data_IF_295305538416
#
_entry.id   IF_295305538416
#
_cell.length_a   1.000
_cell.length_b   1.000
_cell.length_c   1.000
_cell.angle_alpha   90.00
_cell.angle_beta   90.00
_cell.angle_gamma   90.00
#
_symmetry.space_group_name_H-M   'P 1'
#
loop_
_entity.id
_entity.type
_entity.pdbx_description
1 polymer ?
#
# COMPACT_ATOMS: atom_id res chain seq x y z
N UNK A 1 -15.30 -5.17 17.00
CA UNK A 1 -15.93 -5.17 16.08
C UNK A 1 -15.49 -6.13 14.64
N UNK A 2 -16.77 -5.92 13.72
CA UNK A 2 -16.28 -7.11 12.57
C UNK A 2 -15.61 -5.69 11.81
N UNK A 3 -14.65 -6.22 10.51
CA UNK A 3 -14.08 -5.29 9.84
C UNK A 3 -13.65 -5.38 8.45
N UNK A 4 -14.28 -5.34 7.38
CA UNK A 4 -14.11 -5.53 6.25
C UNK A 4 -13.19 -4.98 5.57
N UNK A 5 -12.16 -5.81 5.12
CA UNK A 5 -10.96 -5.31 4.68
C UNK A 5 -10.68 -5.82 3.19
N UNK A 6 -10.51 -4.57 2.58
CA UNK A 6 -10.25 -4.04 1.41
C UNK A 6 -8.92 -3.90 0.57
N UNK A 7 -8.27 -4.30 -0.14
CA UNK A 7 -6.57 -3.82 -1.06
C UNK A 7 -6.57 -4.12 -2.08
N UNK A 8 -7.54 -2.89 -2.48
CA UNK A 8 -7.79 -2.65 -4.61
C UNK A 8 -6.14 -2.52 -5.03
N UNK A 9 -5.33 -2.47 -4.30
CA UNK A 9 -3.94 -2.51 -5.33
C UNK A 9 -3.58 -4.22 -4.60
N UNK A 10 -3.58 -4.94 -4.10
CA UNK A 10 -2.82 -6.43 -3.80
C UNK A 10 -3.53 -7.08 -2.78
N UNK A 11 -4.15 -7.99 -2.83
CA UNK A 11 -4.86 -9.12 -1.34
C UNK A 11 -3.76 -9.08 -0.88
N UNK A 12 -3.71 -9.13 0.63
CA UNK A 12 -2.71 -9.38 1.42
C UNK A 12 -2.77 -11.26 1.42
N UNK A 13 -3.50 -12.07 0.30
CA UNK A 13 -3.44 -13.46 0.55
C UNK A 13 -3.05 -13.46 -1.23
N UNK A 14 -2.27 -12.37 -1.81
CA UNK A 14 -1.13 -12.54 -3.04
C UNK A 14 -0.31 -13.59 -2.95
N UNK A 15 -0.18 -14.39 -4.19
CA UNK A 15 1.34 -15.24 -3.62
C UNK A 15 2.44 -14.35 -3.76
N UNK A 16 2.43 -13.27 -5.07
CA UNK A 16 3.90 -12.69 -5.36
C UNK A 16 4.28 -11.91 -4.11
N UNK A 17 5.35 -11.60 -3.11
CA UNK A 17 6.00 -10.87 -2.21
C UNK A 17 5.64 -9.94 -2.63
N UNK A 18 5.49 -8.71 -1.42
CA UNK A 18 5.90 -7.34 -1.69
C UNK A 18 5.49 -6.53 -0.47
N UNK A 19 5.82 -5.05 -0.67
CA UNK A 19 5.93 -4.47 0.65
C UNK A 19 4.54 -3.98 0.88
N UNK A 20 3.45 -3.72 0.13
CA UNK A 20 2.09 -3.75 0.03
C UNK A 20 0.72 -5.00 0.71
N UNK A 21 2.35 -6.70 0.00
CA UNK A 21 1.11 -7.36 0.89
C UNK A 21 1.47 -7.61 2.57
N UNK A 22 2.91 -7.00 2.60
CA UNK A 22 3.37 -7.18 4.18
C UNK A 22 2.59 -5.84 5.38
N UNK A 23 2.29 -5.05 4.88
CA UNK A 23 1.84 -4.14 5.50
C UNK A 23 0.46 -4.54 5.47
N UNK A 24 -0.58 -5.06 4.31
CA UNK A 24 -1.59 -5.36 4.44
C UNK A 24 -1.75 -6.54 5.61
N UNK A 25 -1.03 -7.43 5.49
CA UNK A 25 -1.12 -8.48 6.62
C UNK A 25 -0.78 -8.02 7.96
N UNK A 26 0.10 -6.90 8.43
CA UNK A 26 0.54 -6.28 9.88
C UNK A 26 -0.68 -5.68 10.36
N UNK A 27 -1.48 -5.15 9.07
CA UNK A 27 -2.74 -4.21 9.69
C UNK A 27 -4.01 -5.03 10.00
N UNK A 28 -4.12 -6.46 9.49
CA UNK A 28 -4.91 -7.24 9.80
C UNK A 28 -4.70 -7.72 10.99
N UNK A 29 -3.47 -8.16 11.27
CA UNK A 29 -2.83 -8.76 12.71
C UNK A 29 -2.81 -8.10 13.49
N UNK A 30 -2.53 -6.34 13.44
CA UNK A 30 -2.60 -5.66 14.69
C UNK A 30 -4.22 -5.24 14.79
N UNK A 31 -5.20 -5.27 14.54
CA UNK A 31 -6.45 -5.17 14.30
C UNK A 31 -7.26 -6.50 14.57
N UNK A 32 -6.31 -7.92 14.44
CA UNK A 32 -6.78 -8.91 14.87
C UNK A 32 -6.29 -8.95 16.67
N UNK A 33 -5.21 -8.72 16.92
CA UNK A 33 -4.34 -7.96 18.48
C UNK A 33 -5.49 -6.93 19.21
N UNK A 34 -5.77 -5.70 18.43
CA UNK A 34 -6.91 -5.55 19.36
C UNK A 34 -8.43 -5.63 19.29
N UNK A 35 -8.60 -7.38 19.23
CA UNK A 35 -9.98 -7.93 19.60
C UNK A 35 -11.00 -7.72 18.83
N UNK A 36 -10.51 -7.20 17.37
CA UNK A 36 -11.11 -7.55 16.27
C UNK A 36 -11.10 -8.51 15.07
N UNK A 37 -12.51 -8.96 14.74
CA UNK A 37 -12.41 -9.82 13.46
C UNK A 37 -12.19 -9.33 12.20
N UNK A 38 -11.39 -9.30 11.07
CA UNK A 38 -11.23 -9.04 10.12
C UNK A 38 -11.32 -9.89 9.02
N UNK A 39 -12.42 -9.84 7.94
CA UNK A 39 -12.87 -10.14 7.10
C UNK A 39 -12.22 -10.00 5.48
N UNK A 40 -11.83 -10.54 4.81
CA UNK A 40 -11.55 -9.76 3.54
C UNK A 40 -12.72 -10.11 2.46
N UNK A 41 -13.06 -9.01 2.08
CA UNK A 41 -13.92 -8.85 1.40
C UNK A 41 -14.05 -8.87 0.12
N UNK A 42 -12.89 -8.64 -0.53
CA UNK A 42 -12.61 -8.99 -2.28
C UNK A 42 -11.27 -9.06 -2.46
N UNK A 43 -10.66 -9.80 -3.62
CA UNK A 43 -9.84 -10.07 -3.88
C UNK A 43 -9.34 -9.44 -5.28
N UNK A 44 -10.48 -8.80 -5.52
CA UNK A 44 -10.92 -7.65 -6.65
C UNK A 44 -9.81 -6.34 -6.80
N UNK A 45 -8.97 -6.74 -8.03
CA UNK A 45 -7.87 -5.90 -8.30
C UNK A 45 -8.15 -4.69 -9.15
N UNK A 46 -7.79 -3.86 -8.52
CA UNK A 46 -8.66 -2.10 -9.16
C UNK A 46 -7.24 -1.83 -9.89
N UNK A 47 -6.26 -2.30 -10.78
CA UNK A 47 -5.15 -1.84 -10.73
C UNK A 47 -4.80 -0.82 -12.32
N UNK A 48 -5.13 0.04 -12.75
CA UNK A 48 -4.10 0.33 -14.34
C UNK A 48 -3.06 0.79 -14.32
N UNK A 49 -1.98 0.19 -14.67
CA UNK A 49 -0.33 0.76 -14.50
C UNK A 49 -0.28 1.89 -15.65
N UNK A 50 -0.83 1.34 -16.85
CA UNK A 50 -1.18 2.49 -18.47
C UNK A 50 -1.81 3.41 -18.05
N UNK A 51 -2.73 3.64 -16.95
CA UNK A 51 -3.57 4.80 -17.42
C UNK A 51 -4.76 4.83 -18.26
N UNK A 52 -4.58 3.88 -19.24
CA UNK A 52 -5.60 3.65 -20.47
C UNK A 52 -7.02 3.77 -19.77
N UNK A 53 -7.86 4.38 -20.24
CA UNK A 53 -9.09 4.84 -19.79
C UNK A 53 -10.33 3.57 -20.19
N UNK A 54 -10.32 2.90 -21.13
CA UNK A 54 -11.34 1.64 -21.25
C UNK A 54 -10.70 0.93 -20.13
N UNK A 55 -9.51 0.60 -19.64
CA UNK A 55 -8.95 -0.60 -18.90
C UNK A 55 -9.69 0.32 -17.40
N UNK A 56 -9.68 1.60 -17.36
CA UNK A 56 -10.45 2.05 -15.61
C UNK A 56 -11.26 1.71 -15.52
N UNK A 57 -11.99 2.40 -16.76
CA UNK A 57 -13.64 2.32 -17.26
C UNK A 57 -14.44 0.90 -17.11
N UNK A 58 -13.51 -0.41 -17.81
CA UNK A 58 -13.99 -1.54 -17.61
C UNK A 58 -13.47 -2.43 -15.82
N UNK A 59 -12.54 -1.79 -15.20
CA UNK A 59 -12.24 -1.76 -13.55
C UNK A 59 -13.50 -1.11 -12.68
N UNK A 60 -13.84 -0.27 -13.06
CA UNK A 60 -14.99 0.53 -12.54
C UNK A 60 -16.29 -0.37 -12.73
N UNK A 61 -16.66 -0.95 -14.12
CA UNK A 61 -17.64 -1.85 -14.29
C UNK A 61 -17.71 -3.18 -13.87
N UNK A 62 -16.35 -3.61 -13.09
CA UNK A 62 -16.03 -5.07 -12.48
C UNK A 62 -16.35 -4.66 -11.30
N UNK A 63 -15.76 -3.65 -10.47
CA UNK A 63 -16.11 -3.15 -9.28
C UNK A 63 -17.85 -3.07 -8.70
N UNK A 64 -18.48 -2.17 -9.97
CA UNK A 64 -19.88 -1.70 -9.50
C UNK A 64 -20.66 -3.74 -9.83
N UNK A 65 -20.06 -4.41 -10.36
CA UNK A 65 -20.76 -5.72 -10.47
C UNK A 65 -20.26 -6.25 -9.54
N UNK A 66 -18.99 -6.66 -8.68
CA UNK A 66 -18.76 -7.04 -7.40
C UNK A 66 -19.25 -6.85 -6.17
N UNK A 67 -19.57 -5.41 -5.67
CA UNK A 67 -20.41 -4.77 -4.75
C UNK A 67 -21.76 -5.23 -5.09
N UNK A 68 -22.58 -5.08 -6.45
CA UNK A 68 -24.00 -5.22 -6.22
C UNK A 68 -23.87 -7.18 -6.16
N UNK A 69 -23.50 -8.24 -6.27
CA UNK A 69 -23.32 -9.35 -6.27
C UNK A 69 -22.73 -9.87 -4.70
N UNK A 70 -22.63 -9.20 -4.01
CA UNK A 70 -21.93 -9.06 -2.62
C UNK A 70 -23.33 -8.59 -1.25
N UNK A 71 -23.75 -7.59 -2.04
CA UNK A 71 -24.91 -6.57 -1.37
C UNK A 71 -26.35 -7.31 -1.95
N UNK A 72 -26.64 -8.42 -2.80
CA UNK A 72 -27.74 -8.92 -3.56
C UNK A 72 -27.80 -10.36 -2.90
N UNK A 73 -26.31 -10.90 -2.76
CA UNK A 73 -26.58 -12.33 -1.64
C UNK A 73 -26.78 -11.90 -0.42
N UNK A 74 -27.97 -12.49 0.81
CA UNK A 74 -28.02 -12.29 1.76
C UNK A 74 -27.69 -13.14 2.64
N UNK A 75 -27.06 -13.83 2.17
CA UNK A 75 -26.18 -14.65 3.31
C UNK A 75 -24.37 -14.31 2.81
N UNK A 76 -23.72 -13.14 2.10
CA UNK A 76 -22.97 -12.87 2.20
C UNK A 76 -22.48 -11.83 3.38
N UNK A 77 -20.74 -12.56 3.96
CA UNK A 77 -20.54 -11.76 4.75
C UNK A 77 -20.36 -10.32 5.06
N UNK A 78 -20.74 -9.80 3.89
CA UNK A 78 -20.79 -8.21 3.71
C UNK A 78 -21.92 -7.46 4.84
N UNK A 79 -22.55 -8.20 5.25
CA UNK A 79 -23.93 -7.70 5.69
C UNK A 79 -23.60 -7.99 7.45
N UNK A 80 -22.47 -8.11 7.85
CA UNK A 80 -21.91 -9.04 9.17
C UNK A 80 -20.71 -8.16 9.65
N UNK A 81 -20.62 -7.22 8.68
CA UNK A 81 -19.09 -6.05 9.41
C UNK A 81 -19.94 -5.15 9.89
N UNK A 82 -18.95 -4.08 10.72
CA UNK A 82 -19.57 -3.26 11.60
C UNK A 82 -18.77 -1.76 10.51
N UNK A 83 -17.99 -2.22 9.97
CA UNK A 83 -17.44 -1.13 9.04
C UNK A 83 -16.39 -1.73 8.10
N UNK A 84 -15.95 -0.83 6.75
CA UNK A 84 -15.17 -1.03 6.13
C UNK A 84 -14.05 -0.58 5.93
N UNK A 85 -12.75 -1.08 6.28
CA UNK A 85 -11.90 -0.70 5.70
C UNK A 85 -10.77 -0.68 4.62
N UNK A 86 -10.23 0.23 3.86
CA UNK A 86 -9.65 0.19 2.68
C UNK A 86 -7.88 0.28 2.31
N UNK A 87 -6.95 -0.94 2.57
CA UNK A 87 -5.66 -0.24 2.53
C UNK A 87 -5.13 -0.20 0.96
N UNK A 88 -4.59 1.17 1.18
CA UNK A 88 -3.44 1.72 0.53
C UNK A 88 -4.40 2.41 -1.09
N UNK A 89 -5.37 3.47 -1.12
CA UNK A 89 -6.03 3.93 -1.96
C UNK A 89 -5.55 5.05 -2.49
N UNK A 90 -4.92 5.08 -4.02
CA UNK A 90 -4.63 5.51 -5.22
C UNK A 90 -4.86 5.61 -6.10
N UNK A 91 -4.79 6.54 -6.94
CA UNK A 91 -5.12 7.23 -8.01
C UNK A 91 -5.07 5.77 -9.47
N UNK A 92 -4.24 4.99 -9.18
CA UNK A 92 -3.67 3.70 -9.96
C UNK A 92 -4.51 2.50 -9.39
N UNK A 93 -4.61 2.44 -8.10
CA UNK A 93 -5.35 1.61 -7.81
C UNK A 93 -6.74 1.73 -7.04
N UNK A 94 -7.65 2.67 -7.38
CA UNK A 94 -8.56 3.49 -6.74
C UNK A 94 -9.75 2.48 -6.13
N UNK A 95 -10.42 2.51 -5.03
CA UNK A 95 -11.97 1.60 -4.52
C UNK A 95 -13.06 1.83 -5.34
N UNK A 96 -13.48 0.42 -6.01
CA UNK A 96 -14.65 0.74 -6.38
C UNK A 96 -15.63 -0.06 -6.12
N UNK A 97 -15.57 -0.70 -4.59
CA UNK A 97 -15.94 -1.33 -3.74
C UNK A 97 -16.66 -0.95 -2.76
N UNK A 98 -15.68 -0.17 -1.43
CA UNK A 98 -16.23 0.48 -0.22
C UNK A 98 -16.94 1.34 0.06
N UNK A 99 -16.75 2.48 -0.97
CA UNK A 99 -17.82 3.51 -1.04
C UNK A 99 -19.27 3.31 -1.21
N UNK A 100 -19.89 2.06 -2.47
CA UNK A 100 -21.15 1.67 -2.34
C UNK A 100 -21.43 0.90 -1.46
N UNK A 101 -20.30 -0.07 -0.96
CA UNK A 101 -20.99 -1.00 -0.02
C UNK A 101 -21.27 -0.61 1.48
N UNK A 102 -20.71 0.23 1.41
CA UNK A 102 -20.44 1.38 2.91
C UNK A 102 -21.86 2.11 2.85
N UNK A 103 -21.90 2.77 1.56
CA UNK A 103 -23.91 3.45 1.98
C UNK A 103 -24.38 2.87 1.94
N UNK A 104 -24.53 1.64 0.91
CA UNK A 104 -25.92 0.79 1.07
C UNK A 104 -25.57 0.19 2.52
N UNK A 105 -25.25 -0.43 3.11
CA UNK A 105 -25.16 -0.75 4.69
C UNK A 105 -25.33 -0.06 5.48
N UNK A 106 -25.41 1.50 5.41
CA UNK A 106 -25.22 2.18 6.74
C UNK A 106 -24.16 2.62 7.64
N UNK A 107 -22.81 1.82 6.84
CA UNK A 107 -21.37 1.54 8.17
C UNK A 107 -20.96 2.24 7.61
N UNK A 108 -19.88 3.13 8.62
CA UNK A 108 -18.38 3.37 8.26
C UNK A 108 -17.16 2.90 7.09
N UNK A 109 -16.97 3.87 6.14
CA UNK A 109 -16.03 4.15 5.51
C UNK A 109 -14.68 4.57 5.78
N UNK A 110 -13.37 3.68 6.01
CA UNK A 110 -12.51 4.20 6.61
C UNK A 110 -11.21 3.98 5.33
N UNK A 111 -10.25 4.30 5.26
CA UNK A 111 -9.29 4.47 4.77
C UNK A 111 -7.78 4.45 5.68
N UNK A 112 -6.74 3.42 4.81
CA UNK A 112 -5.68 3.43 5.54
C UNK A 112 -4.73 3.60 4.59
N UNK A 113 -3.44 4.57 4.52
CA UNK A 113 -2.73 5.27 3.35
C UNK A 113 -3.43 5.59 1.95
N UNK A 114 -3.97 6.75 1.63
CA UNK A 114 -4.69 7.21 1.24
C UNK A 114 -3.81 8.64 0.25
N UNK A 115 -3.52 8.52 -1.03
CA UNK A 115 -2.42 9.13 -1.48
C UNK A 115 -3.42 9.78 -2.91
N UNK A 116 -3.24 11.41 -2.51
CA UNK A 116 -4.08 12.51 -3.90
C UNK A 116 -2.86 13.10 -4.35
N UNK A 117 -3.25 12.82 -5.44
CA UNK A 117 -2.36 13.43 -6.82
C UNK A 117 -3.07 14.64 -7.75
N UNK A 118 -2.72 15.56 -7.38
CA UNK A 118 -3.85 16.61 -8.29
C UNK A 118 -3.34 16.78 -9.60
N UNK A 119 -2.12 16.51 -10.22
CA UNK A 119 -1.70 16.69 -11.46
C UNK A 119 -2.11 15.29 -12.32
N UNK A 120 -3.19 14.42 -11.87
CA UNK A 120 -3.63 13.40 -12.68
C UNK A 120 -5.06 14.26 -12.95
N UNK A 121 -5.48 15.48 -12.42
CA UNK A 121 -6.97 15.41 -12.84
C UNK A 121 -6.48 15.93 -14.47
N UNK A 122 -5.57 16.32 -14.68
CA UNK A 122 -5.76 16.18 -16.65
C UNK A 122 -4.71 14.92 -17.14
N UNK A 123 -4.52 14.18 -16.42
CA UNK A 123 -3.39 13.15 -16.74
C UNK A 123 -4.14 12.01 -16.99
N UNK A 124 -3.51 10.63 -17.63
CA UNK A 124 -4.22 9.33 -17.76
C UNK A 124 -4.78 8.47 -17.02
N UNK A 125 -4.96 9.09 -15.35
CA UNK A 125 -5.69 8.33 -14.70
C UNK A 125 -6.48 9.20 -14.12
N UNK A 126 -7.22 10.52 -14.58
CA UNK A 126 -8.44 11.04 -14.36
C UNK A 126 -9.37 10.35 -13.87
N UNK A 127 -10.19 9.16 -14.60
CA UNK A 127 -10.88 8.52 -14.05
C UNK A 127 -10.80 7.96 -12.31
N UNK A 128 -9.29 7.20 -12.12
CA UNK A 128 -9.41 6.60 -10.24
C UNK A 128 -8.89 7.33 -9.88
N UNK A 129 -8.37 8.87 -10.34
CA UNK A 129 -8.47 10.24 -9.14
C UNK A 129 -9.77 10.33 -8.99
N UNK A 130 -10.40 10.91 -10.07
CA UNK A 130 -12.17 10.99 -9.72
C UNK A 130 -12.31 9.90 -8.32
N UNK A 131 -12.16 8.75 -8.60
CA UNK A 131 -12.54 8.02 -7.90
C UNK A 131 -12.12 7.88 -6.21
N UNK A 132 -10.89 8.40 -6.32
CA UNK A 132 -9.98 8.61 -4.73
C UNK A 132 -10.71 9.86 -4.16
N UNK A 133 -10.97 10.61 -5.29
CA UNK A 133 -11.74 12.22 -4.48
C UNK A 133 -13.17 11.54 -4.11
N UNK A 134 -13.69 10.18 -4.61
CA UNK A 134 -15.45 10.15 -3.88
C UNK A 134 -14.78 9.12 -2.76
N UNK A 135 -14.29 8.35 -2.61
CA UNK A 135 -13.47 7.51 -1.92
C UNK A 135 -13.13 8.89 -0.64
N UNK A 136 -12.06 9.76 -0.09
CA UNK A 136 -12.14 10.41 0.37
C UNK A 136 -13.21 11.37 0.93
N UNK A 137 -14.00 12.05 -0.06
CA UNK A 137 -15.52 13.21 0.55
C UNK A 137 -16.30 12.33 0.95
N UNK A 138 -16.28 10.85 0.92
CA UNK A 138 -17.37 9.59 2.09
C UNK A 138 -16.50 9.10 3.26
N UNK A 139 -15.52 9.24 2.86
CA UNK A 139 -14.92 8.50 4.58
C UNK A 139 -15.21 9.30 5.88
N UNK A 140 -15.36 8.05 6.36
CA UNK A 140 -15.49 8.56 8.04
C UNK A 140 -14.29 8.78 8.63
N UNK A 141 -13.16 8.10 8.09
CA UNK A 141 -12.08 8.23 8.55
C UNK A 141 -10.57 8.33 7.93
N UNK A 142 -9.64 8.70 7.68
CA UNK A 142 -8.38 7.96 7.16
C UNK A 142 -6.98 7.84 8.29
N UNK A 143 -6.18 7.22 8.08
CA UNK A 143 -4.70 6.51 8.74
C UNK A 143 -4.71 6.84 7.95
N UNK A 144 -3.26 7.70 7.92
CA UNK A 144 -1.92 8.24 6.93
C UNK A 144 -1.44 7.61 7.36
N UNK A 145 -0.35 6.80 6.69
CA UNK A 145 1.22 6.25 7.01
C UNK A 145 2.49 7.46 6.53
N UNK A 146 1.96 8.34 6.07
CA UNK A 146 3.11 9.47 5.77
C UNK A 146 2.31 10.67 6.28
N UNK A 147 3.12 11.57 6.65
CA UNK A 147 2.52 13.18 7.26
C UNK A 147 2.13 13.71 5.98
N UNK A 148 2.65 13.74 4.83
CA UNK A 148 2.63 14.21 3.25
C UNK A 148 1.05 13.98 2.94
N UNK A 149 0.75 12.92 3.10
CA UNK A 149 -0.55 12.51 2.72
C UNK A 149 -1.48 13.21 3.60
N UNK A 150 -1.59 13.70 4.72
CA UNK A 150 -2.46 14.13 5.89
C UNK A 150 -2.69 15.57 5.39
N UNK A 151 -1.68 16.45 4.66
CA UNK A 151 -1.80 17.65 3.88
C UNK A 151 -2.51 17.68 3.10
N UNK A 152 -2.31 16.84 1.58
CA UNK A 152 -2.98 16.88 0.23
C UNK A 152 -4.23 15.86 0.40
N UNK A 153 -4.88 15.40 1.14
CA UNK A 153 -6.20 14.90 1.46
C UNK A 153 -7.00 15.71 2.00
N UNK A 154 -6.74 16.54 3.44
CA UNK A 154 -7.25 17.30 4.13
C UNK A 154 -8.47 18.09 3.43
N UNK A 155 -7.91 18.78 2.19
CA UNK A 155 -9.16 19.80 1.50
C UNK A 155 -10.47 18.19 1.12
N UNK A 156 -10.17 17.34 1.04
CA UNK A 156 -10.99 16.45 -0.10
C UNK A 156 -11.63 15.40 1.27
N UNK A 157 -11.36 15.70 2.17
CA UNK A 157 -12.56 15.09 3.79
C UNK A 157 -13.63 15.85 3.65
N UNK A 158 -15.03 14.98 4.49
CA UNK A 158 -16.21 15.79 4.95
C UNK A 158 -15.70 16.37 6.19
N UNK A 159 -16.38 17.53 6.69
CA UNK A 159 -15.83 17.89 8.20
C UNK A 159 -15.72 17.42 9.44
N UNK A 160 -16.59 16.30 9.60
CA UNK A 160 -16.55 15.04 10.48
C UNK A 160 -15.89 14.26 10.33
N UNK A 161 -15.02 13.89 9.51
CA UNK A 161 -14.09 13.17 9.33
C UNK A 161 -12.80 12.62 10.29
N UNK A 162 -12.74 11.68 10.82
CA UNK A 162 -11.38 11.58 11.86
C UNK A 162 -10.31 11.23 10.54
N UNK A 163 -8.83 11.97 11.37
CA UNK A 163 -7.59 11.98 10.73
C UNK A 163 -6.75 11.25 11.74
N UNK A 164 -6.07 10.40 11.59
CA UNK A 164 -4.81 10.09 12.21
C UNK A 164 -3.69 9.84 11.73
N UNK A 165 -2.56 9.92 12.09
CA UNK A 165 -1.08 9.45 11.90
C UNK A 165 -0.89 8.43 12.58
N UNK A 166 -0.44 7.11 11.72
CA UNK A 166 -0.28 6.25 12.38
C UNK A 166 1.81 6.00 12.23
N UNK A 167 2.30 6.36 13.08
CA UNK A 167 3.54 6.01 12.67
C UNK A 167 4.07 4.74 11.94
N UNK A 168 4.96 4.44 10.93
CA UNK A 168 5.72 3.73 10.39
C UNK A 168 5.94 2.54 11.47
N UNK A 169 5.37 1.20 10.66
CA UNK A 169 5.34 -0.04 11.67
C UNK A 169 6.02 -1.50 10.81
N UNK A 170 6.64 -2.07 11.41
CA UNK A 170 7.34 -3.06 10.97
C UNK A 170 6.93 -5.13 11.48
N UNK A 171 6.89 -5.53 10.76
CA UNK A 171 7.03 -7.40 11.77
C UNK A 171 7.84 -7.39 13.16
N UNK A 172 8.07 -8.19 14.14
CA UNK A 172 8.68 -7.93 14.92
C UNK A 172 10.23 -8.24 14.61
N UNK A 173 11.41 -7.37 14.96
CA UNK A 173 12.11 -7.99 14.24
C UNK A 173 13.02 -9.31 14.52
N UNK A 174 13.55 -9.95 13.53
CA UNK A 174 14.24 -11.34 13.86
C UNK A 174 14.96 -10.76 14.66
N UNK A 175 15.10 -11.53 15.52
CA UNK A 175 16.12 -12.08 17.06
C UNK A 175 17.42 -11.94 16.52
N UNK A 176 18.32 -10.69 16.28
CA UNK A 176 19.63 -10.97 15.51
C UNK A 176 20.57 -11.33 17.17
N UNK A 177 20.36 -12.92 17.39
CA UNK A 177 21.75 -13.13 18.37
C UNK A 177 22.77 -13.12 17.25
N UNK A 178 23.52 -12.46 16.69
CA UNK A 178 24.46 -12.70 16.07
C UNK A 178 25.08 -11.18 16.24
N UNK A 179 26.51 -11.11 16.65
CA UNK A 179 27.15 -9.84 16.78
C UNK A 179 26.92 -9.22 15.31
N UNK A 180 27.52 -7.27 14.92
CA UNK A 180 27.50 -7.15 13.60
C UNK A 180 29.21 -7.47 13.22
N UNK A 181 29.96 -8.14 14.17
CA UNK A 181 31.08 -8.50 13.53
C UNK A 181 30.84 -10.00 13.33
N UNK A 182 30.26 -10.87 13.41
CA UNK A 182 29.86 -12.43 13.30
C UNK A 182 28.98 -12.00 12.27
N UNK A 183 27.94 -11.28 11.95
CA UNK A 183 27.33 -11.58 10.75
C UNK A 183 28.30 -10.57 9.50
N UNK A 184 28.98 -9.63 9.87
CA UNK A 184 29.63 -9.11 8.32
C UNK A 184 30.83 -10.65 8.04
N UNK A 185 31.10 -11.27 8.82
CA UNK A 185 32.59 -12.53 8.74
C UNK A 185 31.18 -13.36 7.62
N UNK A 186 30.35 -13.41 8.34
CA UNK A 186 29.42 -14.79 7.65
C UNK A 186 29.14 -14.28 6.14
N UNK A 187 28.55 -12.95 6.04
CA UNK A 187 28.50 -12.33 4.59
C UNK A 187 29.89 -12.39 3.96
N UNK A 188 30.67 -11.84 4.90
CA UNK A 188 32.17 -12.18 3.54
C UNK A 188 32.80 -13.32 3.47
N UNK A 189 32.50 -14.40 3.83
CA UNK A 189 32.54 -15.79 3.59
C UNK A 189 31.29 -16.43 2.33
N UNK A 190 30.28 -16.19 2.76
CA UNK A 190 29.42 -16.38 1.67
C UNK A 190 29.03 -15.64 0.51
N UNK A 191 29.50 -14.55 0.42
CA UNK A 191 29.41 -13.84 -0.66
C UNK A 191 31.06 -13.10 -1.23
N UNK A 192 31.50 -13.38 -0.67
CA UNK A 192 33.11 -13.07 -0.93
C UNK A 192 33.33 -12.00 -1.19
N UNK A 193 33.15 -10.88 -0.26
CA UNK A 193 33.05 -9.67 0.53
C UNK A 193 34.17 -9.17 0.80
N UNK A 194 35.25 -8.63 0.95
CA UNK A 194 36.40 -8.06 1.49
C UNK A 194 35.72 -7.09 2.98
N UNK A 195 36.05 -8.23 4.02
CA UNK A 195 35.56 -7.62 5.54
C UNK A 195 36.60 -6.43 5.96
N UNK A 196 37.59 -6.05 5.44
CA UNK A 196 38.47 -4.67 5.98
C UNK A 196 38.00 -3.49 5.50
N UNK A 197 37.25 -2.99 4.50
CA UNK A 197 36.61 -2.08 4.04
C UNK A 197 35.49 -1.62 3.89
N UNK A 198 34.65 -0.09 3.95
CA UNK A 198 33.58 -0.08 4.28
C UNK A 198 32.17 -1.04 3.22
N UNK A 199 31.71 -1.65 3.65
CA UNK A 199 30.26 -1.69 2.53
C UNK A 199 29.32 -0.87 2.58
N UNK A 200 28.66 -0.33 1.22
CA UNK A 200 27.70 0.32 0.80
C UNK A 200 27.00 -0.56 0.37
N UNK A 201 25.24 -0.91 0.99
CA UNK A 201 24.51 -1.77 0.91
C UNK A 201 23.00 -0.90 0.22
N UNK A 202 22.66 -1.20 -0.52
CA UNK A 202 21.30 -1.20 -1.76
C UNK A 202 20.89 -2.48 -1.02
N UNK A 203 19.10 -2.12 -1.18
CA UNK A 203 18.29 -3.39 -1.05
C UNK A 203 17.42 -2.64 -1.60
N UNK A 204 17.06 -3.31 -2.98
CA UNK A 204 16.06 -2.40 -4.17
C UNK A 204 15.88 -3.63 -5.53
N UNK A 205 14.60 -4.07 -5.46
CA UNK A 205 14.55 -4.53 -7.27
C UNK A 205 15.00 -3.65 -8.03
N UNK A 206 16.15 -3.94 -9.10
CA UNK A 206 16.28 -3.17 -10.29
C UNK A 206 15.50 -3.35 -11.21
N UNK A 207 14.56 -2.98 -11.20
CA UNK A 207 13.34 -2.86 -12.74
C UNK A 207 13.58 -1.36 -13.43
N UNK A 208 12.93 -2.17 -14.59
CA UNK A 208 12.72 -0.05 -15.22
C UNK A 208 12.14 0.72 -14.82
N UNK A 209 12.62 1.59 -14.74
CA UNK A 209 11.77 2.80 -14.37
C UNK A 209 12.47 4.06 -13.33
N UNK A 210 12.01 4.38 -12.08
CA UNK A 210 12.76 4.95 -10.81
C UNK A 210 13.74 3.96 -10.30
N UNK A 211 13.71 2.68 -10.24
CA UNK A 211 14.24 2.03 -9.21
C UNK A 211 15.38 1.72 -10.07
N UNK A 212 15.65 1.70 -11.44
CA UNK A 212 16.84 1.45 -11.95
C UNK A 212 17.54 2.70 -12.28
N UNK A 213 16.77 3.99 -12.11
CA UNK A 213 17.40 5.64 -12.80
C UNK A 213 18.01 5.78 -10.88
N UNK A 214 17.43 5.37 -9.84
CA UNK A 214 18.40 5.55 -8.64
C UNK A 214 19.48 4.65 -8.38
N UNK A 215 19.56 3.02 -9.32
CA UNK A 215 21.09 2.43 -9.70
C UNK A 215 21.57 3.29 -10.20
N UNK A 216 21.23 4.02 -11.39
CA UNK A 216 22.72 4.53 -12.22
C UNK A 216 22.86 5.80 -11.61
N UNK A 217 22.10 6.41 -10.82
CA UNK A 217 22.72 7.83 -10.17
C UNK A 217 23.73 7.43 -8.85
N UNK A 218 23.48 5.66 -8.29
CA UNK A 218 23.87 5.78 -7.20
C UNK A 218 25.66 5.35 -7.70
N UNK A 219 26.05 4.70 -9.17
CA UNK A 219 27.23 4.49 -10.06
C UNK A 219 27.62 5.57 -10.13
N UNK A 220 26.72 6.63 -11.11
CA UNK A 220 27.73 7.86 -10.98
C UNK A 220 28.13 8.75 -10.06
N UNK A 221 27.33 7.95 -8.34
CA UNK A 221 27.80 8.73 -7.57
C UNK A 221 29.35 8.02 -6.79
N UNK A 222 29.53 6.72 -7.04
CA UNK A 222 30.18 5.88 -6.97
C UNK A 222 31.72 6.00 -7.81
N UNK A 223 31.41 6.41 -8.99
CA UNK A 223 32.51 6.71 -10.05
C UNK A 223 33.42 8.29 -9.23
N UNK A 224 33.07 8.89 -8.79
CA UNK A 224 33.54 10.02 -8.22
C UNK A 224 34.54 9.83 -6.51
N UNK A 225 34.19 8.22 -6.20
CA UNK A 225 35.29 7.95 -4.87
C UNK A 225 35.92 6.71 -5.42
N UNK A 226 36.08 6.79 -6.66
CA UNK A 226 36.96 4.97 -6.65
C UNK A 226 38.64 5.15 -6.35
N UNK A 227 38.72 6.61 -6.23
CA UNK A 227 39.90 6.34 -4.82
C UNK A 227 40.21 5.61 -3.61
N UNK A 228 38.56 5.53 -3.17
CA UNK A 228 38.47 5.02 -1.62
C UNK A 228 38.57 3.40 -1.53
N UNK A 229 39.23 2.73 -0.75
CA UNK A 229 38.47 1.09 -0.88
C UNK A 229 36.89 1.34 0.09
N UNK A 230 36.64 0.93 -0.78
CA UNK A 230 35.00 0.58 -0.78
C UNK A 230 34.27 -0.73 -1.48
N UNK A 231 33.54 -1.31 -1.07
CA UNK A 231 32.08 -2.33 -2.16
C UNK A 231 31.07 -2.35 -1.61
N UNK A 232 30.59 -2.11 -3.06
CA UNK A 232 28.84 -2.58 -3.31
C UNK A 232 28.06 -3.68 -2.83
N UNK A 233 27.43 -3.62 -2.40
CA UNK A 233 26.15 -4.90 -1.99
C UNK A 233 25.43 -4.97 -2.46
N UNK A 234 24.49 -5.33 -3.50
CA UNK A 234 22.97 -4.79 -4.21
C UNK A 234 21.80 -6.39 -3.80
#
# INVERSE_FOLDING_TARGET
>A
MRIGFYAPLKSPFSDSVSGDRTIARLLIRALEIGGHEVLLMSEFRSVSISGDEFQQQDLARQGQKVVSEMLDDPNHMVHSIDIWLTYHLYHKAPDWLGPQASEALNIPYVVTEASYAPKQKAGPWQLGLKQVERCLSVASGVISLNPRDVECIQSLLKPDAKQMLLAPFAADSPDFSDSPESTKQTMSAKYRLKPTCPWIITVAMMRPGDKLKSYLTLADALERITDLDWQLVV
#
